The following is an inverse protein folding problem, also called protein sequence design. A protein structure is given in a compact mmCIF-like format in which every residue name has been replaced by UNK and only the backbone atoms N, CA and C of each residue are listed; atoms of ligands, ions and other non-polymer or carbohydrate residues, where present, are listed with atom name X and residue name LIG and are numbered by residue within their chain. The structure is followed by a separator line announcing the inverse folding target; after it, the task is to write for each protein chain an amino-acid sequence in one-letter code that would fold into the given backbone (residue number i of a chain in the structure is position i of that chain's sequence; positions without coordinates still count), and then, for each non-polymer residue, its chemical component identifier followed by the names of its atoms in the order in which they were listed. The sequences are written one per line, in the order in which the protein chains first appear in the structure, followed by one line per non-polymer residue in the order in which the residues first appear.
data_IF_317710275293
#
_entry.id   IF_317710275293
#
_cell.length_a   1.000
_cell.length_b   1.000
_cell.length_c   1.000
_cell.angle_alpha   90.00
_cell.angle_beta   90.00
_cell.angle_gamma   90.00
#
_symmetry.space_group_name_H-M   'P 1'
#
loop_
_entity.id
_entity.type
_entity.pdbx_description
1 polymer ?
#
# COMPACT_ATOMS: atom_id res chain seq x y z
N UNK A 1 -13.67 4.10 12.61
CA UNK A 1 -13.45 4.07 11.37
C UNK A 1 -11.73 5.61 11.22
N UNK A 2 -11.47 5.77 10.41
CA UNK A 2 -10.24 7.13 10.26
C UNK A 2 -10.82 8.06 10.04
N UNK A 3 -11.57 9.11 10.99
CA UNK A 3 -12.16 9.97 10.46
C UNK A 3 -11.31 11.00 10.60
N UNK A 4 -10.04 10.97 10.60
CA UNK A 4 -9.03 11.99 10.57
C UNK A 4 -8.51 12.18 9.35
N UNK A 5 -7.91 11.03 8.77
CA UNK A 5 -7.44 10.03 6.95
C UNK A 5 -8.84 10.51 6.15
N UNK A 6 -10.46 10.54 6.35
CA UNK A 6 -11.24 10.33 5.71
C UNK A 6 -11.16 11.42 4.64
N UNK A 7 -10.60 12.63 5.13
CA UNK A 7 -10.66 14.26 4.15
C UNK A 7 -9.65 13.79 3.05
N UNK A 8 -8.70 12.83 3.64
CA UNK A 8 -7.84 12.66 1.88
C UNK A 8 -8.60 12.04 1.15
N UNK A 9 -9.69 11.56 0.82
CA UNK A 9 -10.52 11.14 0.00
C UNK A 9 -11.78 11.68 -0.69
N UNK A 10 -11.57 13.09 -0.15
CA UNK A 10 -12.77 14.36 -0.75
C UNK A 10 -13.16 14.13 -1.91
N UNK A 11 -13.98 13.97 -2.75
CA UNK A 11 -14.06 13.81 -4.16
C UNK A 11 -14.73 12.10 -4.93
N UNK A 12 -13.78 11.33 -4.07
CA UNK A 12 -14.38 10.14 -4.14
C UNK A 12 -15.44 9.32 -4.35
N UNK A 13 -16.75 10.63 -3.87
CA UNK A 13 -18.33 10.02 -3.98
C UNK A 13 -18.96 10.72 -5.01
N UNK A 14 -17.90 11.30 -5.84
CA UNK A 14 -18.12 11.52 -7.66
C UNK A 14 -17.71 10.01 -8.43
N UNK A 15 -16.92 9.32 -7.89
CA UNK A 15 -16.48 8.20 -8.60
C UNK A 15 -17.48 7.77 -9.56
N UNK A 16 -17.50 6.84 -10.77
CA UNK A 16 -18.67 6.07 -10.95
C UNK A 16 -18.12 4.65 -10.54
N UNK A 17 -16.90 4.35 -10.32
CA UNK A 17 -16.10 3.19 -9.88
C UNK A 17 -15.00 3.05 -8.63
N UNK A 18 -14.74 2.76 -8.04
CA UNK A 18 -13.78 2.25 -7.04
C UNK A 18 -13.09 1.05 -6.91
N UNK A 19 -11.99 1.19 -7.26
CA UNK A 19 -11.47 -0.16 -6.57
C UNK A 19 -10.76 -0.32 -5.32
N UNK A 20 -11.03 -1.36 -4.33
CA UNK A 20 -10.19 -1.50 -2.99
C UNK A 20 -9.20 -2.63 -2.68
N UNK A 21 -7.94 -2.65 -2.62
CA UNK A 21 -7.56 -3.67 -2.39
C UNK A 21 -7.23 -4.10 -0.47
N UNK A 22 -7.79 -5.23 -0.23
CA UNK A 22 -8.67 -5.84 0.91
C UNK A 22 -7.62 -6.02 2.14
N UNK A 23 -6.38 -6.89 0.93
CA UNK A 23 -5.40 -7.38 1.21
C UNK A 23 -4.30 -6.86 1.37
N UNK A 24 -4.21 -5.26 1.05
CA UNK A 24 -3.04 -3.97 1.16
C UNK A 24 -3.41 -3.67 2.78
N UNK A 25 -4.45 -2.65 2.95
CA UNK A 25 -4.25 -2.07 4.33
C UNK A 25 -5.17 -2.43 5.30
N UNK A 26 -5.94 -3.68 4.91
CA UNK A 26 -7.28 -3.92 5.81
C UNK A 26 -6.32 -5.16 6.18
N UNK A 27 -5.76 -5.71 5.78
CA UNK A 27 -4.74 -7.22 6.34
C UNK A 27 -5.28 -8.43 5.91
N UNK A 28 -6.37 -8.40 4.96
CA UNK A 28 -6.49 -9.62 4.25
C UNK A 28 -5.51 -10.50 4.07
N UNK A 29 -5.43 -11.96 3.90
CA UNK A 29 -4.67 -12.64 3.36
C UNK A 29 -5.09 -12.53 1.80
N UNK A 30 -3.83 -12.78 0.84
CA UNK A 30 -3.78 -13.00 -0.51
C UNK A 30 -5.18 -13.66 -0.84
N UNK A 31 -6.18 -13.74 -1.86
CA UNK A 31 -6.17 -12.19 -3.07
C UNK A 31 -7.70 -12.24 -1.98
N UNK A 32 -8.01 -10.55 -1.66
CA UNK A 32 -8.95 -9.81 -1.55
C UNK A 32 -9.28 -8.58 -1.92
N UNK A 33 -9.14 -8.30 -3.44
CA UNK A 33 -9.79 -7.50 -4.14
C UNK A 33 -11.19 -7.04 -3.97
N UNK A 34 -11.83 -5.52 -3.89
CA UNK A 34 -13.32 -5.14 -4.09
C UNK A 34 -13.24 -4.02 -5.07
N UNK A 35 -14.68 -4.19 -6.03
CA UNK A 35 -14.67 -3.07 -6.47
C UNK A 35 -16.31 -2.77 -6.15
N UNK A 36 -16.19 -1.59 -6.11
CA UNK A 36 -17.48 -1.15 -5.65
C UNK A 36 -17.84 -0.13 -6.95
N UNK A 37 -19.42 0.00 -7.85
CA UNK A 37 -19.62 0.60 -8.92
C UNK A 37 -20.59 1.23 -8.67
N UNK A 38 -21.52 2.40 -9.19
CA UNK A 38 -22.12 3.35 -9.07
C UNK A 38 -23.68 2.86 -9.93
N UNK A 39 -23.21 2.89 -10.97
CA UNK A 39 -24.49 2.02 -11.72
C UNK A 39 -24.46 0.50 -12.08
N UNK A 40 -25.38 -0.12 -11.04
CA UNK A 40 -25.50 -1.86 -11.06
C UNK A 40 -25.40 -2.39 -12.31
N UNK A 41 -26.79 -1.53 -12.82
CA UNK A 41 -27.07 -2.38 -14.57
C UNK A 41 -26.13 -2.26 -15.58
N UNK A 42 -25.44 -1.35 -15.56
CA UNK A 42 -24.67 -1.11 -16.54
C UNK A 42 -23.05 -1.85 -16.50
N UNK A 43 -23.16 -2.17 -15.06
CA UNK A 43 -21.91 -3.02 -14.94
C UNK A 43 -22.36 -4.22 -15.07
N UNK A 44 -22.92 -4.87 -14.64
CA UNK A 44 -23.74 -6.28 -14.96
C UNK A 44 -24.43 -6.49 -16.25
N UNK A 45 -25.11 -5.61 -17.29
CA UNK A 45 -25.22 -5.59 -18.74
C UNK A 45 -23.83 -5.77 -19.31
N UNK A 46 -22.66 -5.37 -18.71
CA UNK A 46 -21.30 -5.50 -19.39
C UNK A 46 -20.57 -7.06 -19.47
N UNK A 47 -21.19 -7.67 -18.55
CA UNK A 47 -20.47 -8.96 -17.95
C UNK A 47 -21.57 -10.31 -18.22
N UNK A 48 -22.93 -9.70 -18.23
CA UNK A 48 -24.15 -10.44 -18.30
C UNK A 48 -23.61 -11.55 -19.36
N UNK A 49 -23.39 -13.16 -19.34
CA UNK A 49 -23.73 -13.80 -20.68
C UNK A 49 -24.32 -15.44 -19.79
N UNK A 50 -25.41 -15.43 -20.25
CA UNK A 50 -26.47 -16.90 -20.39
C UNK A 50 -26.09 -18.07 -20.67
N UNK A 51 -25.53 -18.63 -21.29
CA UNK A 51 -25.26 -20.14 -21.80
C UNK A 51 -26.79 -20.75 -21.58
N UNK A 52 -27.16 -21.45 -21.98
CA UNK A 52 -28.81 -22.62 -22.36
C UNK A 52 -28.27 -23.40 -20.61
N UNK A 53 -27.50 -23.74 -20.20
CA UNK A 53 -27.34 -24.78 -19.56
C UNK A 53 -26.92 -23.75 -17.91
N UNK A 54 -27.27 -22.77 -18.20
CA UNK A 54 -26.86 -22.03 -16.87
C UNK A 54 -28.08 -20.78 -17.12
N UNK A 55 -29.46 -21.38 -17.63
CA UNK A 55 -30.74 -20.39 -17.53
C UNK A 55 -30.99 -19.80 -16.17
N UNK A 56 -31.23 -18.82 -15.83
CA UNK A 56 -32.41 -18.95 -14.13
C UNK A 56 -34.12 -19.39 -14.66
N UNK A 57 -33.95 -19.81 -13.38
CA UNK A 57 -34.97 -20.81 -13.30
C UNK A 57 -36.26 -20.07 -11.89
N UNK A 58 -37.49 -20.15 -12.11
CA UNK A 58 -38.29 -19.49 -10.71
C UNK A 58 -37.93 -20.42 -9.57
N UNK A 59 -37.25 -21.09 -9.36
CA UNK A 59 -37.21 -22.04 -8.26
C UNK A 59 -36.27 -22.83 -8.25
N UNK A 60 -35.51 -23.18 -7.34
CA UNK A 60 -34.14 -23.94 -6.77
C UNK A 60 -33.13 -22.99 -6.85
N UNK A 61 -32.12 -23.79 -6.60
CA UNK A 61 -30.32 -23.67 -7.00
C UNK A 61 -30.08 -22.66 -8.07
N UNK A 62 -30.85 -22.96 -9.45
CA UNK A 62 -30.83 -21.78 -10.28
C UNK A 62 -31.87 -20.24 -10.21
N UNK A 63 -32.56 -20.53 -9.11
CA UNK A 63 -33.42 -19.04 -8.95
C UNK A 63 -32.81 -18.02 -8.07
N UNK A 64 -33.27 -16.82 -8.29
CA UNK A 64 -32.80 -15.48 -7.79
C UNK A 64 -32.51 -14.40 -8.79
N UNK A 65 -32.37 -13.75 -8.19
CA UNK A 65 -31.61 -12.12 -8.92
C UNK A 65 -29.87 -12.11 -8.77
N UNK A 66 -29.13 -12.35 -7.78
CA UNK A 66 -27.65 -11.91 -7.58
C UNK A 66 -26.90 -13.17 -8.14
N UNK A 67 -26.54 -13.29 -9.18
CA UNK A 67 -25.45 -14.20 -10.01
C UNK A 67 -24.59 -13.46 -9.96
N UNK A 68 -23.42 -13.48 -9.48
CA UNK A 68 -21.98 -13.20 -9.17
C UNK A 68 -21.14 -13.36 -10.49
N UNK A 69 -21.41 -14.28 -11.22
CA UNK A 69 -21.22 -14.10 -12.88
C UNK A 69 -21.31 -13.24 -13.72
N UNK A 70 -22.32 -12.57 -13.32
CA UNK A 70 -22.77 -11.76 -14.28
C UNK A 70 -22.20 -10.30 -13.30
N UNK A 71 -21.27 -10.50 -12.71
CA UNK A 71 -20.70 -9.10 -12.45
C UNK A 71 -19.09 -9.12 -12.35
N UNK A 72 -18.27 -9.93 -13.13
CA UNK A 72 -17.63 -9.89 -13.73
C UNK A 72 -17.09 -11.28 -14.74
N UNK A 73 -15.51 -10.88 -14.71
CA UNK A 73 -15.16 -11.99 -15.85
C UNK A 73 -15.07 -13.39 -15.33
N UNK A 74 -15.11 -13.98 -14.11
CA UNK A 74 -15.19 -14.89 -13.45
C UNK A 74 -16.52 -15.43 -13.49
N UNK A 75 -16.70 -16.84 -13.68
CA UNK A 75 -17.94 -17.71 -13.70
C UNK A 75 -17.88 -18.35 -12.40
N UNK A 76 -17.04 -19.14 -12.17
CA UNK A 76 -16.60 -20.05 -10.78
C UNK A 76 -15.61 -18.91 -10.13
N UNK A 77 -15.68 -18.96 -8.73
CA UNK A 77 -14.79 -17.89 -8.12
C UNK A 77 -15.06 -18.49 -6.39
N UNK A 78 -13.51 -18.39 -5.86
CA UNK A 78 -14.44 -18.99 -4.08
C UNK A 78 -14.79 -17.95 -3.24
N UNK A 79 -14.85 -18.31 -2.28
CA UNK A 79 -15.70 -17.11 -1.30
C UNK A 79 -14.84 -16.31 -0.69
N UNK A 80 -14.39 -15.53 -1.63
CA UNK A 80 -13.38 -14.32 -0.95
C UNK A 80 -13.65 -13.41 -0.09
N UNK A 81 -15.40 -13.24 0.21
CA UNK A 81 -16.05 -11.96 0.96
C UNK A 81 -16.24 -12.61 2.44
N UNK A 82 -16.02 -14.15 2.56
CA UNK A 82 -15.97 -14.79 3.98
C UNK A 82 -14.82 -14.66 5.40
N UNK A 83 -13.59 -14.39 4.54
CA UNK A 83 -12.36 -13.93 5.04
C UNK A 83 -12.12 -12.69 5.61
N UNK A 84 -13.06 -11.88 4.23
CA UNK A 84 -13.52 -10.26 4.53
C UNK A 84 -14.48 -9.94 5.91
N UNK A 85 -15.82 -10.74 5.52
CA UNK A 85 -17.01 -10.40 7.12
C UNK A 85 -16.13 -11.28 8.14
N UNK A 86 -15.35 -12.29 8.42
CA UNK A 86 -15.11 -13.04 9.80
C UNK A 86 -13.99 -11.58 10.27
N UNK A 87 -13.51 -11.63 9.95
CA UNK A 87 -12.48 -10.46 9.91
C UNK A 87 -12.80 -8.74 10.48
N UNK A 88 -14.23 -8.66 9.85
CA UNK A 88 -14.99 -7.36 10.10
C UNK A 88 -15.63 -7.49 11.41
N UNK A 89 -15.92 -9.02 11.22
CA UNK A 89 -16.50 -9.53 12.95
C UNK A 89 -15.88 -9.45 13.74
N UNK A 90 -15.04 -9.99 13.58
CA UNK A 90 -13.58 -10.16 14.72
C UNK A 90 -13.45 -8.95 15.24
N UNK A 91 -12.84 -8.01 14.43
CA UNK A 91 -12.28 -6.60 14.89
C UNK A 91 -13.09 -5.74 14.89
N UNK A 92 -13.78 -5.44 14.33
CA UNK A 92 -14.77 -4.43 14.03
C UNK A 92 -13.84 -3.23 13.35
N UNK A 93 -15.01 -2.67 12.27
CA UNK A 93 -13.86 -1.57 11.63
C UNK A 93 -13.74 -0.07 12.20
N UNK A 94 -13.56 -0.42 13.65
CA UNK A 94 -13.00 0.79 14.35
C UNK A 94 -11.37 0.94 14.26
N UNK A 95 -11.35 -1.02 14.90
CA UNK A 95 -10.13 -1.14 14.93
C UNK A 95 -9.01 -1.15 13.58
N UNK A 96 -9.23 -1.57 12.21
CA UNK A 96 -9.15 -0.76 11.13
C UNK A 96 -8.87 0.37 10.87
N UNK A 97 -9.33 1.75 11.21
CA UNK A 97 -9.57 2.75 11.26
C UNK A 97 -8.41 3.22 11.93
N UNK A 98 -7.80 2.93 13.48
CA UNK A 98 -7.26 3.35 14.01
C UNK A 98 -5.69 2.51 14.04
N UNK A 99 -5.82 1.34 13.31
CA UNK A 99 -4.43 0.94 12.10
C UNK A 99 -3.81 1.87 11.58
N UNK A 100 -4.68 2.34 10.11
CA UNK A 100 -4.70 3.29 9.47
C UNK A 100 -4.25 4.36 10.01
N UNK A 101 -4.67 5.08 10.79
CA UNK A 101 -4.25 6.17 11.36
C UNK A 101 -3.01 6.34 11.98
N UNK A 102 -3.07 5.01 12.94
CA UNK A 102 -1.33 4.94 13.65
C UNK A 102 -0.25 4.74 12.17
N UNK A 103 -0.89 3.88 11.11
CA UNK A 103 0.07 4.12 9.83
C UNK A 103 0.51 5.18 9.44
N UNK A 104 -0.53 6.18 9.05
CA UNK A 104 -0.40 7.28 8.71
C UNK A 104 0.75 8.19 9.47
N UNK A 105 0.58 8.05 10.88
CA UNK A 105 1.28 8.98 12.35
C UNK A 105 2.79 8.41 11.89
N UNK A 106 3.13 6.89 11.96
CA UNK A 106 4.43 6.29 11.69
C UNK A 106 4.96 6.98 10.18
N UNK A 107 4.85 6.79 9.04
CA UNK A 107 4.88 7.94 8.49
C UNK A 107 5.49 9.52 8.61
N UNK A 108 4.30 9.85 8.95
CA UNK A 108 4.78 11.47 9.65
C UNK A 108 6.11 11.69 10.43
N UNK A 109 6.25 10.40 11.51
CA UNK A 109 7.27 10.21 12.46
C UNK A 109 8.50 10.37 11.47
N UNK A 110 8.42 9.11 10.36
CA UNK A 110 9.67 9.10 9.83
C UNK A 110 9.80 9.98 9.32
N UNK A 111 9.30 11.00 8.53
CA UNK A 111 9.33 12.06 8.21
C UNK A 111 10.09 13.07 8.60
N UNK A 112 10.06 13.32 9.97
CA UNK A 112 10.69 14.28 11.02
C UNK A 112 12.00 13.48 11.27
N UNK A 113 12.47 12.84 11.12
CA UNK A 113 13.95 11.83 11.59
C UNK A 113 14.37 12.44 10.13
N UNK A 114 13.51 12.15 8.59
CA UNK A 114 14.52 12.17 7.54
C UNK A 114 15.31 13.65 7.61
N UNK A 115 13.63 14.74 7.71
CA UNK A 115 14.16 16.08 7.98
C UNK A 115 15.13 16.55 9.16
N UNK A 116 15.27 16.02 10.24
CA UNK A 116 16.28 16.05 11.67
C UNK A 116 17.46 15.80 10.74
N UNK A 117 17.65 15.13 10.30
CA UNK A 117 19.27 14.03 9.70
C UNK A 117 19.41 15.17 8.63
N UNK A 118 21.06 16.06 8.14
CA UNK A 118 21.67 16.35 7.32
C UNK A 118 21.86 15.82 6.36
N UNK A 119 21.74 14.49 6.34
CA UNK A 119 22.21 13.33 5.26
C UNK A 119 21.36 12.85 4.44
N UNK A 120 20.12 13.06 5.05
CA UNK A 120 19.12 12.38 4.17
C UNK A 120 18.17 13.89 3.89
N UNK A 121 17.41 12.92 2.67
CA UNK A 121 17.00 13.94 1.65
C UNK A 121 15.03 13.31 1.52
N UNK A 122 14.00 14.24 1.58
CA UNK A 122 12.82 13.80 1.53
C UNK A 122 12.19 14.17 0.09
N UNK A 123 11.82 13.07 -0.87
CA UNK A 123 11.24 13.15 -2.12
C UNK A 123 10.52 13.67 -2.43
N UNK A 124 9.30 13.67 -1.85
CA UNK A 124 7.88 14.21 -1.81
C UNK A 124 7.06 14.09 -0.43
N UNK A 125 6.01 14.77 -1.07
CA UNK A 125 5.37 15.44 0.51
C UNK A 125 4.86 13.70 0.72
N UNK A 126 4.56 13.87 2.12
CA UNK A 126 3.74 12.50 3.38
C UNK A 126 2.27 12.69 2.65
N UNK A 127 1.57 12.17 2.27
CA UNK A 127 0.00 12.18 1.85
C UNK A 127 -0.82 11.08 2.92
N UNK A 128 0.07 10.08 3.18
CA UNK A 128 -0.52 8.91 3.71
C UNK A 128 0.21 7.57 4.45
N UNK A 129 0.41 6.42 4.06
CA UNK A 129 1.35 5.81 4.85
C UNK A 129 3.00 5.52 3.95
N UNK A 130 3.15 6.07 2.77
CA UNK A 130 4.57 5.62 2.22
C UNK A 130 5.32 7.38 1.95
N UNK A 131 6.85 6.57 2.32
CA UNK A 131 7.65 7.92 2.63
C UNK A 131 8.73 7.39 1.19
N UNK A 132 9.14 8.70 0.40
CA UNK A 132 10.10 8.70 -0.38
C UNK A 132 11.22 9.32 -0.06
N UNK A 133 11.95 8.98 0.31
CA UNK A 133 13.69 9.61 0.80
C UNK A 133 14.71 8.88 0.05
N UNK A 134 15.57 9.81 0.35
CA UNK A 134 17.35 8.84 0.13
C UNK A 134 18.57 9.37 0.96
N UNK A 135 19.32 9.11 0.79
CA UNK A 135 20.32 9.68 1.72
C UNK A 135 21.21 10.71 0.64
N UNK A 136 21.61 11.60 1.23
CA UNK A 136 22.43 12.43 0.34
C UNK A 136 23.36 13.34 1.62
N UNK A 137 24.90 12.84 0.95
CA UNK A 137 25.51 13.56 1.84
C UNK A 137 26.18 15.48 1.05
N UNK A 138 24.91 15.91 0.55
CA UNK A 138 25.42 17.04 -0.36
C UNK A 138 26.56 17.06 -1.57
N UNK A 139 27.78 15.77 -1.56
CA UNK A 139 28.57 16.62 -2.78
C UNK A 139 28.28 15.74 -3.62
N UNK A 140 27.18 15.03 -4.12
CA UNK A 140 27.35 13.83 -5.13
C UNK A 140 26.23 14.31 -6.34
N UNK A 141 26.28 13.99 -7.20
CA UNK A 141 25.04 14.33 -8.50
C UNK A 141 24.15 13.54 -8.55
N UNK A 142 23.39 13.60 -8.93
CA UNK A 142 22.21 12.37 -8.74
C UNK A 142 22.19 11.46 -9.47
N UNK A 143 23.68 10.89 -10.42
CA UNK A 143 23.71 9.67 -10.61
C UNK A 143 24.52 8.87 -9.90
N UNK A 144 25.13 9.12 -9.45
CA UNK A 144 26.07 8.72 -8.04
C UNK A 144 25.02 8.61 -7.04
N UNK A 145 24.48 9.78 -6.48
CA UNK A 145 23.24 9.73 -5.49
C UNK A 145 22.37 8.20 -6.07
N UNK A 146 21.87 8.14 -6.94
CA UNK A 146 21.08 7.29 -7.64
C UNK A 146 21.97 5.46 -7.20
N UNK A 147 22.82 5.43 -7.68
CA UNK A 147 23.92 4.48 -7.37
C UNK A 147 24.37 4.17 -5.78
N UNK A 148 24.49 4.97 -5.28
CA UNK A 148 24.97 5.03 -4.20
C UNK A 148 23.29 4.49 -3.09
N UNK A 149 22.63 4.93 -2.91
CA UNK A 149 20.94 4.63 -2.45
C UNK A 149 20.31 3.19 -3.27
N UNK A 150 20.70 2.69 -4.29
CA UNK A 150 20.73 1.40 -4.80
C UNK A 150 21.59 0.64 -4.22
N UNK A 151 22.88 0.80 -3.89
CA UNK A 151 23.62 0.35 -3.15
C UNK A 151 23.25 -0.16 -1.46
N UNK A 152 22.66 1.00 -0.90
CA UNK A 152 22.09 1.21 0.61
C UNK A 152 21.20 0.66 0.75
N UNK A 153 20.10 0.43 -0.25
CA UNK A 153 18.76 -0.89 -0.44
C UNK A 153 19.14 -2.09 -0.26
N UNK A 154 20.36 -2.35 -1.12
CA UNK A 154 21.01 -4.04 -0.90
C UNK A 154 21.07 -4.01 -0.13
N UNK A 155 22.25 -3.62 1.16
CA UNK A 155 23.02 -3.41 2.08
C UNK A 155 21.68 -3.86 3.55
N UNK A 156 20.98 -2.95 3.04
CA UNK A 156 20.07 -3.11 4.51
C UNK A 156 19.65 -4.65 4.03
N UNK A 157 18.90 -5.06 3.17
CA UNK A 157 18.41 -6.19 2.94
C UNK A 157 19.31 -7.16 2.98
N UNK A 158 20.93 -7.57 2.75
CA UNK A 158 21.78 -8.25 3.20
C UNK A 158 21.81 -8.45 4.17
N UNK A 159 21.70 -7.59 5.09
CA UNK A 159 21.78 -7.50 6.47
C UNK A 159 20.97 -7.57 7.54
N UNK A 160 19.50 -7.87 6.84
CA UNK A 160 18.50 -7.99 7.47
C UNK A 160 17.79 -7.04 8.74
N UNK A 161 18.26 -5.97 8.00
CA UNK A 161 18.24 -4.33 8.81
C UNK A 161 16.78 -4.35 8.56
N UNK A 162 16.31 -4.44 7.56
CA UNK A 162 14.76 -3.61 6.81
C UNK A 162 14.70 -3.92 5.48
N UNK A 163 13.39 -4.24 5.23
CA UNK A 163 13.17 -4.64 3.98
C UNK A 163 12.26 -3.35 3.43
N UNK A 164 12.91 -2.71 3.03
CA UNK A 164 12.05 -1.06 2.00
C UNK A 164 12.36 -1.37 0.58
N UNK A 165 11.06 -0.89 -0.11
CA UNK A 165 10.81 -1.43 -1.81
C UNK A 165 11.80 -0.01 -2.42
N UNK A 166 12.52 0.24 -3.72
CA UNK A 166 12.63 1.50 -4.10
C UNK A 166 11.46 1.99 -5.06
N UNK A 167 11.58 3.51 -5.52
CA UNK A 167 10.91 3.83 -7.00
C UNK A 167 11.71 4.87 -7.12
N UNK A 168 12.04 5.77 -8.59
CA UNK A 168 12.09 6.39 -9.17
C UNK A 168 11.38 8.15 -9.13
N UNK A 169 11.65 8.99 -8.71
CA UNK A 169 10.84 10.31 -8.92
C UNK A 169 11.72 11.38 -9.57
N UNK A 170 10.93 11.84 -10.96
CA UNK A 170 11.66 12.28 -12.01
C UNK A 170 13.28 12.13 -11.90
N UNK A 171 13.30 10.86 -11.73
CA UNK A 171 15.12 10.54 -12.61
C UNK A 171 15.94 10.10 -11.10
N UNK A 172 14.82 10.33 -9.82
CA UNK A 172 16.13 10.32 -8.29
C UNK A 172 15.54 9.10 -7.62
N UNK A 173 16.34 8.15 -7.74
CA UNK A 173 16.36 7.13 -6.78
C UNK A 173 15.89 7.25 -5.63
N UNK A 174 14.82 6.80 -5.10
CA UNK A 174 14.35 6.59 -3.91
C UNK A 174 14.28 5.78 -3.32
N UNK A 175 14.83 5.49 -1.45
CA UNK A 175 14.28 4.66 -0.95
C UNK A 175 12.91 4.93 -0.39
N UNK A 176 11.71 3.99 -0.56
CA UNK A 176 10.33 3.32 -0.81
C UNK A 176 10.17 2.67 0.46
N UNK A 177 9.29 3.57 1.48
CA UNK A 177 9.10 2.31 2.59
C UNK A 177 7.33 2.79 2.97
N UNK A 178 6.42 1.86 2.68
CA UNK A 178 5.15 1.74 2.61
C UNK A 178 4.48 1.30 3.91
N UNK A 179 4.08 1.85 4.91
CA UNK A 179 3.98 1.40 6.13
C UNK A 179 2.25 0.68 6.43
N UNK A 180 2.47 -0.34 6.36
CA UNK A 180 0.97 -1.11 6.54
C UNK A 180 1.31 -2.17 7.29
N UNK A 181 2.37 -2.91 7.98
CA UNK A 181 2.81 -3.79 9.17
C UNK A 181 2.04 -3.30 10.45
N UNK A 182 1.22 -3.99 11.01
CA UNK A 182 0.61 -3.79 12.14
C UNK A 182 1.33 -3.86 13.07
N UNK A 183 2.27 -4.88 13.28
CA UNK A 183 3.55 -4.89 14.38
C UNK A 183 4.79 -4.19 14.69
N UNK A 184 4.49 -3.01 13.03
CA UNK A 184 6.02 -2.03 13.53
C UNK A 184 5.79 -1.43 14.87
N UNK A 185 6.47 -0.92 15.18
CA UNK A 185 6.82 0.22 15.88
C UNK A 185 7.56 1.26 15.78
N UNK A 186 8.01 2.11 16.97
CA UNK A 186 8.59 3.65 15.85
C UNK A 186 10.02 3.42 16.25
N UNK A 187 10.50 2.40 17.10
CA UNK A 187 11.81 1.91 16.83
C UNK A 187 12.25 1.43 15.94
N UNK A 188 11.20 0.83 15.25
CA UNK A 188 11.73 0.06 14.53
C UNK A 188 12.17 1.73 12.31
N UNK A 189 11.31 2.38 12.94
CA UNK A 189 12.18 3.82 11.92
C UNK A 189 13.16 4.15 12.02
N UNK A 190 13.92 4.28 13.71
CA UNK A 190 14.74 5.12 14.61
C UNK A 190 16.03 4.20 14.08
N UNK A 191 16.11 2.46 13.79
CA UNK A 191 16.67 1.73 13.55
C UNK A 191 16.85 2.14 11.84
N UNK A 192 15.86 1.83 11.04
CA UNK A 192 16.11 2.27 9.48
C UNK A 192 16.81 4.05 8.97
N UNK A 193 16.49 4.59 9.72
CA UNK A 193 16.73 5.94 9.76
C UNK A 193 18.27 6.12 10.08
N UNK A 194 18.76 5.38 11.27
CA UNK A 194 20.30 5.17 11.67
C UNK A 194 21.22 4.17 10.77
N UNK A 195 20.32 2.96 10.15
CA UNK A 195 21.48 2.69 9.69
C UNK A 195 21.55 2.82 7.83
N UNK A 196 20.14 3.65 7.39
CA UNK A 196 20.71 4.16 6.15
C UNK A 196 21.76 5.33 6.39
N UNK A 197 21.75 5.89 7.45
CA UNK A 197 22.97 6.74 7.90
C UNK A 197 24.42 6.44 7.72
N UNK A 198 24.22 5.08 8.38
CA UNK A 198 25.62 4.37 8.46
C UNK A 198 26.14 3.71 7.85
N UNK A 199 25.40 3.18 6.90
CA UNK A 199 25.53 2.13 5.45
C UNK A 199 25.94 3.46 4.54
N UNK A 200 25.25 5.03 4.44
CA UNK A 200 25.65 5.75 3.38
C UNK A 200 27.53 6.36 3.66
N UNK A 201 27.29 6.31 4.87
CA UNK A 201 28.68 6.96 5.29
C UNK A 201 29.73 6.26 4.76
N UNK A 202 29.15 5.03 5.42
CA UNK A 202 30.84 3.64 4.87
C UNK A 202 30.91 3.43 3.63
N UNK A 203 29.87 3.60 2.45
CA UNK A 203 29.76 3.72 0.78
C UNK A 203 30.67 4.67 1.08
N UNK A 204 30.44 6.06 1.06
CA UNK A 204 31.21 7.46 0.87
C UNK A 204 32.16 7.44 1.16
N UNK A 205 32.97 6.89 2.58
CA UNK A 205 34.23 6.70 2.97
C UNK A 205 34.91 5.19 2.33
N UNK A 206 34.70 4.40 1.75
CA UNK A 206 35.77 3.71 0.46
C UNK A 206 35.32 4.33 -0.82
N UNK A 207 34.56 5.09 -0.82
CA UNK A 207 34.92 6.04 -2.41
C UNK A 207 36.30 6.62 -2.45
N UNK A 208 36.11 7.58 -1.51
CA UNK A 208 37.63 8.39 -1.21
C UNK A 208 38.60 7.71 -1.13
N UNK A 209 39.32 6.27 -0.10
CA UNK A 209 39.88 5.87 -0.71
C UNK A 209 40.37 4.99 -2.04
#
# INVERSE_FOLDING_TARGET
MAEDIKPQLSGIERADSVALDLHKWMHMPFEAGCILVRHDDAHRRTFSLTPDYLAHETRGLAAGTLWFSDYGVQLSRQFRALKVWMSIKEHGLDRFGRMIARNVEQAHYFGRLVKSEPSLELLAPIGLDIVCFRFNPGELDDEQLNALNKEILMQLHEQGIAAPSYTTLQGRYCLRIAIANHRSIQEDFDVLAREVVRIGRELVAQRTQ
#
